data_IF_517506799561
#
_entry.id   IF_517506799561
#
_cell.length_a   1.000
_cell.length_b   1.000
_cell.length_c   1.000
_cell.angle_alpha   90.00
_cell.angle_beta   90.00
_cell.angle_gamma   90.00
#
_symmetry.space_group_name_H-M   'P 1'
#
loop_
_entity.id
_entity.type
_entity.pdbx_description
1 polymer ?
#
# COMPACT_ATOMS: atom_id res chain seq x y z
N UNK A 1 -2.57 7.17 3.29
CA UNK A 1 -2.38 5.92 4.67
C UNK A 1 -2.58 4.75 3.72
N UNK A 2 -2.60 3.58 4.27
CA UNK A 2 -2.87 2.25 3.69
C UNK A 2 -4.25 2.09 3.19
N UNK A 3 -5.39 2.84 4.38
CA UNK A 3 -6.40 2.53 4.51
C UNK A 3 -7.03 3.00 3.08
N UNK A 4 -6.51 4.38 2.70
CA UNK A 4 -6.70 5.28 1.80
C UNK A 4 -6.40 4.70 0.09
N UNK A 5 -5.51 3.71 0.48
CA UNK A 5 -5.01 2.98 -0.63
C UNK A 5 -6.25 2.01 -0.72
N UNK A 6 -5.95 1.47 0.43
CA UNK A 6 -7.44 -0.10 0.03
C UNK A 6 -9.04 0.77 -0.48
N UNK A 7 -8.88 1.94 -0.36
CA UNK A 7 -10.34 2.27 -0.99
C UNK A 7 -10.54 2.85 -2.24
N UNK A 8 -9.35 3.38 -2.84
CA UNK A 8 -9.02 3.64 -4.19
C UNK A 8 -8.93 2.53 -4.90
N UNK A 9 -8.28 1.66 -4.53
CA UNK A 9 -8.07 0.27 -5.09
C UNK A 9 -9.24 -0.61 -5.05
N UNK A 10 -10.41 -0.78 -4.45
CA UNK A 10 -11.79 -0.91 -4.16
C UNK A 10 -12.89 -0.49 -5.07
N UNK A 11 -12.56 0.44 -5.26
CA UNK A 11 -13.45 1.82 -6.56
C UNK A 11 -12.95 1.36 -7.60
N UNK A 12 -11.38 1.64 -7.79
CA UNK A 12 -11.04 1.04 -9.34
C UNK A 12 -11.39 -0.27 -9.50
N UNK A 13 -11.47 -1.52 -8.59
CA UNK A 13 -11.88 -2.75 -8.82
C UNK A 13 -13.35 -3.61 -8.74
N UNK A 14 -14.20 -2.25 -8.54
CA UNK A 14 -15.32 -2.69 -8.00
C UNK A 14 -15.92 -3.79 -7.04
N UNK A 15 -14.72 -3.93 -6.32
CA UNK A 15 -14.43 -4.99 -5.08
C UNK A 15 -14.49 -4.97 -3.57
N UNK A 16 -15.01 -5.62 -3.06
CA UNK A 16 -13.92 -5.36 -1.52
C UNK A 16 -12.80 -6.08 -1.44
N UNK A 17 -12.11 -5.58 -0.77
CA UNK A 17 -10.70 -6.59 -0.87
C UNK A 17 -10.52 -6.57 0.85
N UNK A 18 -10.17 -7.87 1.31
CA UNK A 18 -9.84 -7.82 2.80
C UNK A 18 -8.41 -7.16 3.42
N UNK A 19 -8.62 -6.68 4.25
CA UNK A 19 -7.58 -5.15 4.65
C UNK A 19 -6.27 -5.51 4.93
N UNK A 20 -6.30 -7.06 5.53
CA UNK A 20 -5.43 -7.72 6.56
C UNK A 20 -3.80 -8.29 5.45
N UNK A 21 -5.19 -8.87 3.96
CA UNK A 21 -4.12 -9.37 2.91
C UNK A 21 -4.19 -8.51 1.42
N UNK A 22 -4.55 -7.39 1.46
CA UNK A 22 -4.74 -5.94 1.22
C UNK A 22 -3.16 -5.48 1.65
N UNK A 23 -3.10 -5.30 2.52
CA UNK A 23 -1.90 -4.27 3.67
C UNK A 23 -0.48 -5.14 3.48
N UNK A 24 -1.13 -6.69 3.88
CA UNK A 24 0.32 -7.86 3.15
C UNK A 24 0.99 -7.54 2.04
N UNK A 25 0.09 -7.72 1.06
CA UNK A 25 0.09 -7.36 -0.22
C UNK A 25 1.21 -5.89 -0.78
N UNK A 26 0.17 -4.97 -0.34
CA UNK A 26 1.24 -4.02 -0.42
C UNK A 26 2.45 -3.61 0.54
N UNK A 27 2.75 -4.47 1.10
CA UNK A 27 3.72 -4.59 2.11
C UNK A 27 5.19 -5.07 1.46
N UNK A 28 4.74 -6.43 0.92
CA UNK A 28 5.44 -7.26 -0.15
C UNK A 28 6.26 -6.93 -1.05
N UNK A 29 5.23 -6.26 -1.38
CA UNK A 29 5.44 -5.34 -3.12
C UNK A 29 6.27 -4.60 -2.89
N UNK A 30 6.38 -3.86 -2.00
CA UNK A 30 7.77 -2.77 -1.28
C UNK A 30 7.95 -1.72 -2.10
N UNK A 31 7.53 -1.63 -3.10
CA UNK A 31 6.96 -0.16 -3.76
C UNK A 31 6.17 1.28 -2.91
N UNK A 32 6.57 0.72 -2.26
CA UNK A 32 5.68 1.89 -0.91
C UNK A 32 6.52 2.48 0.19
N UNK A 33 6.89 3.72 0.44
CA UNK A 33 7.61 4.36 1.19
C UNK A 33 6.78 4.94 2.51
N UNK A 34 7.17 4.40 3.58
CA UNK A 34 6.49 4.32 4.91
C UNK A 34 7.58 5.48 5.19
N UNK A 35 6.76 6.97 5.71
CA UNK A 35 7.29 7.56 6.75
C UNK A 35 7.50 7.47 8.33
N UNK A 36 8.38 8.31 8.72
CA UNK A 36 8.44 7.72 10.17
C UNK A 36 7.29 8.57 10.79
N UNK A 37 6.62 10.06 10.36
CA UNK A 37 5.80 10.81 10.58
C UNK A 37 4.18 9.79 10.47
N UNK A 38 3.81 9.49 11.72
CA UNK A 38 2.08 9.34 11.60
C UNK A 38 1.51 10.45 11.35
N UNK A 39 0.34 10.20 11.13
CA UNK A 39 -0.67 11.57 10.83
C UNK A 39 -1.34 11.92 12.42
N UNK A 40 -0.62 12.81 13.30
CA UNK A 40 -1.20 12.92 14.80
C UNK A 40 -2.42 13.43 14.73
N UNK A 41 -3.76 13.44 15.49
CA UNK A 41 -4.10 14.56 15.17
C UNK A 41 -5.66 14.09 16.23
N UNK A 42 -5.25 13.16 17.06
CA UNK A 42 -6.54 11.94 17.96
C UNK A 42 -5.95 11.04 19.25
N UNK A 43 -6.37 10.78 20.08
CA UNK A 43 -5.80 10.08 21.21
C UNK A 43 -5.60 8.27 21.18
N UNK A 44 -5.62 7.79 19.68
CA UNK A 44 -5.53 6.71 19.23
C UNK A 44 -4.29 6.62 17.91
N UNK A 45 -3.67 5.38 18.01
CA UNK A 45 -1.80 5.28 17.46
C UNK A 45 -2.87 5.96 15.94
N UNK A 46 -2.23 6.99 15.29
CA UNK A 46 -2.06 7.56 14.01
C UNK A 46 -1.46 6.33 13.28
N UNK A 47 -1.54 6.60 12.26
CA UNK A 47 -1.66 5.65 10.86
C UNK A 47 -0.45 6.00 10.19
N UNK A 48 0.44 5.33 9.70
CA UNK A 48 1.39 5.58 9.07
C UNK A 48 1.13 6.18 7.34
N UNK A 49 2.07 7.37 7.26
CA UNK A 49 2.23 7.49 6.32
C UNK A 49 2.73 7.05 4.78
N UNK A 50 2.34 6.74 4.02
CA UNK A 50 2.68 6.03 2.42
C UNK A 50 3.07 6.95 1.48
N UNK A 51 3.93 6.86 0.96
CA UNK A 51 4.11 7.84 -0.41
C UNK A 51 4.72 6.58 -2.19
N UNK A 52 4.14 6.83 -3.05
CA UNK A 52 4.16 5.91 -3.69
C UNK A 52 5.92 5.92 -4.48
N UNK A 53 6.55 5.46 -4.27
CA UNK A 53 7.81 4.92 -5.03
C UNK A 53 7.70 4.36 -6.12
N UNK A 54 7.91 5.27 -7.72
CA UNK A 54 7.84 4.75 -9.00
C UNK A 54 9.04 4.24 -9.40
N UNK A 55 10.72 4.13 -8.68
CA UNK A 55 11.40 3.48 -9.31
C UNK A 55 11.40 2.55 -8.56
N UNK A 56 10.98 1.81 -7.63
CA UNK A 56 10.63 0.77 -7.17
C UNK A 56 9.86 0.10 -7.62
N UNK A 57 8.83 0.59 -8.25
CA UNK A 57 7.51 0.13 -8.82
C UNK A 57 7.62 -0.29 -10.21
N UNK A 58 8.69 0.58 -10.69
CA UNK A 58 9.30 0.33 -11.90
C UNK A 58 10.53 -1.73 -12.42
N UNK A 59 11.07 -1.25 -11.08
CA UNK A 59 11.95 -2.27 -10.72
C UNK A 59 11.12 -3.38 -10.51
N UNK A 60 9.52 -3.36 -9.83
CA UNK A 60 9.09 -4.29 -9.59
C UNK A 60 8.55 -5.52 -11.04
N UNK A 61 8.35 -4.19 -12.10
CA UNK A 61 7.58 -4.65 -13.41
C UNK A 61 8.61 -5.30 -14.45
N UNK A 62 9.98 -4.60 -14.27
CA UNK A 62 10.82 -5.05 -14.84
C UNK A 62 11.28 -6.78 -14.55
N UNK A 63 11.67 -6.69 -12.93
CA UNK A 63 12.01 -8.39 -12.43
C UNK A 63 10.74 -9.13 -12.49
N UNK A 64 9.68 -8.83 -12.97
CA UNK A 64 8.72 -9.40 -13.28
C UNK A 64 7.73 -9.56 -11.95
N UNK A 65 6.46 -8.98 -11.65
CA UNK A 65 5.61 -9.01 -10.31
C UNK A 65 5.16 -10.80 -10.34
N UNK A 66 5.93 -11.23 -9.38
CA UNK A 66 5.37 -12.94 -9.18
C UNK A 66 4.33 -13.26 -8.87
N UNK A 67 2.85 -12.80 -9.87
CA UNK A 67 1.60 -13.39 -10.51
C UNK A 67 1.59 -14.26 -10.99
N UNK A 68 2.29 -15.11 -11.09
CA UNK A 68 2.39 -16.27 -11.86
C UNK A 68 3.27 -17.50 -11.65
N UNK A 69 2.66 -17.58 -10.61
CA UNK A 69 3.07 -19.01 -10.51
C UNK A 69 1.49 -19.91 -9.37
#
# INVERSE_FOLDING_TARGET
>A
TMKEYQILYEEILQKKLDRANFQKKMLKLDFLDRHEKQLTGGAHKAPFLYAFNREKFNDLLEKGIGYMS
#
